data_IF_919565564515
#
_entry.id   IF_919565564515
#
_cell.length_a   1.000
_cell.length_b   1.000
_cell.length_c   1.000
_cell.angle_alpha   90.00
_cell.angle_beta   90.00
_cell.angle_gamma   90.00
#
_symmetry.space_group_name_H-M   'P 1'
#
loop_
_entity.id
_entity.type
_entity.pdbx_description
1 polymer ?
#
# COMPACT_ATOMS: atom_id res chain seq x y z
N UNK A 1 -15.79 -6.09 20.35
CA UNK A 1 -16.37 -7.45 19.85
C UNK A 1 -15.03 -8.21 19.41
N UNK A 2 -14.07 -8.87 19.74
CA UNK A 2 -13.63 -9.68 19.70
C UNK A 2 -13.46 -10.64 18.66
N UNK A 3 -12.52 -10.38 17.42
CA UNK A 3 -12.59 -11.33 16.50
C UNK A 3 -11.50 -11.83 16.42
N UNK A 4 -11.93 -13.33 16.71
CA UNK A 4 -11.26 -14.47 16.84
C UNK A 4 -10.00 -14.68 15.78
N UNK A 5 -8.79 -14.92 15.99
CA UNK A 5 -8.14 -15.40 15.46
C UNK A 5 -7.80 -16.90 14.90
N UNK A 6 -9.63 -17.27 14.30
CA UNK A 6 -8.99 -18.83 13.59
C UNK A 6 -10.03 -18.55 12.55
N UNK A 7 -9.28 -18.26 11.53
CA UNK A 7 -9.87 -18.35 10.08
C UNK A 7 -9.10 -20.28 9.57
N UNK A 8 -9.99 -20.80 9.55
CA UNK A 8 -9.18 -21.96 8.97
C UNK A 8 -8.54 -22.20 7.20
N UNK A 9 -8.64 -21.24 7.00
CA UNK A 9 -8.21 -21.08 5.37
C UNK A 9 -6.36 -20.55 5.46
N UNK A 10 -6.01 -20.18 6.60
CA UNK A 10 -4.92 -19.60 6.50
C UNK A 10 -3.39 -20.54 6.95
N UNK A 11 -4.04 -21.71 7.50
CA UNK A 11 -3.25 -23.04 7.95
C UNK A 11 -3.19 -23.62 6.55
N UNK A 12 -3.86 -23.53 5.63
CA UNK A 12 -3.88 -24.72 4.25
C UNK A 12 -2.73 -24.08 3.21
N UNK A 13 -2.23 -23.00 3.44
CA UNK A 13 -1.02 -22.15 2.60
C UNK A 13 -0.27 -22.81 3.41
N UNK A 14 -0.07 -23.30 4.21
CA UNK A 14 1.18 -23.46 5.46
C UNK A 14 1.67 -24.68 5.04
N UNK A 15 0.90 -25.52 5.34
CA UNK A 15 0.69 -27.32 4.57
C UNK A 15 1.83 -27.45 3.42
N UNK A 16 1.73 -26.84 2.15
CA UNK A 16 2.04 -26.95 1.22
C UNK A 16 3.38 -26.77 0.83
N UNK A 17 4.57 -26.59 1.85
CA UNK A 17 5.99 -26.65 1.97
C UNK A 17 6.38 -27.59 1.27
N UNK A 18 7.14 -27.16 0.21
CA UNK A 18 8.10 -28.24 -0.92
C UNK A 18 9.20 -28.48 0.45
N UNK A 19 9.38 -29.61 0.61
CA UNK A 19 10.45 -30.32 0.94
C UNK A 19 11.57 -29.61 1.00
N UNK A 20 12.07 -28.60 1.16
CA UNK A 20 13.15 -27.59 0.75
C UNK A 20 13.99 -27.60 2.75
N UNK A 21 15.54 -28.33 2.03
CA UNK A 21 16.06 -28.31 3.35
C UNK A 21 16.48 -27.14 3.35
N UNK A 22 16.17 -26.09 4.38
CA UNK A 22 16.96 -24.85 5.10
C UNK A 22 18.34 -24.48 5.36
N UNK A 23 18.74 -25.98 5.74
CA UNK A 23 20.70 -25.97 5.59
C UNK A 23 21.49 -26.45 4.49
N UNK A 24 20.81 -26.92 3.55
CA UNK A 24 21.18 -26.85 2.01
C UNK A 24 20.96 -25.30 1.19
N UNK A 25 20.28 -24.41 1.42
CA UNK A 25 20.26 -23.25 1.07
C UNK A 25 20.97 -21.99 1.86
N UNK A 26 21.40 -22.21 3.12
CA UNK A 26 22.04 -21.44 3.63
C UNK A 26 23.50 -21.70 3.82
N UNK A 27 23.72 -22.99 2.44
CA UNK A 27 25.79 -23.69 2.25
C UNK A 27 26.15 -22.06 1.32
N UNK A 28 27.27 -22.20 1.86
CA UNK A 28 27.74 -20.66 0.84
C UNK A 28 28.34 -21.77 -0.72
N UNK A 29 27.93 -20.70 -1.28
CA UNK A 29 27.85 -20.26 -3.03
C UNK A 29 28.97 -20.58 -3.24
N UNK A 30 29.56 -21.58 -4.12
CA UNK A 30 30.84 -21.99 -4.36
C UNK A 30 31.58 -21.16 -5.94
N UNK A 31 30.90 -20.73 -5.79
CA UNK A 31 31.20 -19.80 -7.59
C UNK A 31 30.53 -18.38 -7.42
N UNK A 32 31.10 -17.51 -7.82
CA UNK A 32 30.68 -15.96 -7.55
C UNK A 32 29.55 -16.02 -9.05
N UNK A 33 29.72 -17.15 -9.96
CA UNK A 33 28.72 -17.01 -11.41
C UNK A 33 27.12 -17.53 -10.52
N UNK A 34 27.58 -18.98 -9.90
CA UNK A 34 26.07 -18.84 -9.15
C UNK A 34 25.03 -18.06 -8.49
N UNK A 35 26.00 -17.40 -7.47
CA UNK A 35 25.21 -16.07 -6.90
C UNK A 35 24.28 -15.28 -7.94
N UNK A 36 24.46 -14.91 -9.20
CA UNK A 36 23.54 -14.70 -9.70
C UNK A 36 21.89 -14.66 -9.89
N UNK A 37 21.79 -16.00 -9.92
CA UNK A 37 20.57 -16.63 -9.84
C UNK A 37 20.01 -15.93 -9.12
N UNK A 38 20.36 -15.68 -7.71
CA UNK A 38 19.42 -14.57 -6.75
C UNK A 38 18.43 -13.43 -7.14
N UNK A 39 19.29 -12.83 -8.02
CA UNK A 39 19.10 -11.52 -8.35
C UNK A 39 17.76 -11.98 -8.87
N UNK A 40 17.17 -12.45 -10.03
CA UNK A 40 16.12 -13.02 -10.33
C UNK A 40 15.12 -13.40 -9.35
N UNK A 41 15.31 -14.03 -8.04
CA UNK A 41 14.27 -14.28 -7.68
C UNK A 41 14.42 -13.22 -6.33
N UNK A 42 15.07 -12.83 -6.26
CA UNK A 42 14.98 -11.18 -5.20
C UNK A 42 14.24 -10.43 -5.81
N UNK A 43 14.07 -9.93 -7.32
CA UNK A 43 13.25 -8.87 -7.83
C UNK A 43 12.20 -9.01 -8.11
N UNK A 44 11.71 -11.04 -8.12
CA UNK A 44 10.31 -11.14 -8.49
C UNK A 44 9.38 -11.10 -6.89
N UNK A 45 10.56 -11.17 -5.87
CA UNK A 45 9.72 -10.97 -4.40
C UNK A 45 9.44 -9.26 -4.10
N UNK A 46 11.05 -8.62 -4.35
CA UNK A 46 11.51 -7.29 -3.66
C UNK A 46 10.85 -6.46 -5.06
N UNK A 47 10.71 -6.88 -5.85
CA UNK A 47 10.41 -5.62 -7.19
C UNK A 47 11.45 -4.44 -7.69
N UNK A 48 11.77 -4.04 -8.40
CA UNK A 48 13.11 -2.44 -8.62
C UNK A 48 12.51 -1.58 -7.93
N UNK A 49 10.52 -1.28 -8.21
CA UNK A 49 10.55 0.18 -7.69
C UNK A 49 9.41 -0.08 -6.71
N UNK A 50 9.48 -1.50 -5.58
CA UNK A 50 8.57 -1.50 -4.37
C UNK A 50 8.59 -0.53 -3.40
N UNK A 51 10.08 0.31 -3.05
CA UNK A 51 10.35 0.94 -2.10
C UNK A 51 9.49 2.04 -2.60
N UNK A 52 8.97 2.30 -3.64
CA UNK A 52 8.61 3.58 -3.63
C UNK A 52 6.83 3.49 -3.49
N UNK A 53 6.54 2.33 -3.86
CA UNK A 53 4.82 1.46 -4.08
C UNK A 53 4.86 1.68 -2.20
N UNK A 54 5.45 0.74 -1.77
CA UNK A 54 5.33 0.71 -0.13
C UNK A 54 5.35 2.11 0.72
N UNK A 55 6.28 2.77 0.49
CA UNK A 55 6.19 4.33 1.00
C UNK A 55 4.60 5.07 0.42
N UNK A 56 3.95 4.80 -0.38
CA UNK A 56 3.17 5.47 -1.01
C UNK A 56 1.87 4.71 -0.57
N UNK A 57 1.81 3.47 -0.50
CA UNK A 57 0.93 2.37 0.38
C UNK A 57 0.79 2.47 1.64
N UNK A 58 1.81 3.12 2.60
CA UNK A 58 1.90 3.25 3.97
C UNK A 58 1.53 4.62 4.40
N UNK A 59 1.55 5.41 3.36
CA UNK A 59 1.10 7.18 3.37
C UNK A 59 -0.45 6.69 3.23
N UNK A 60 -0.75 6.54 2.14
CA UNK A 60 -2.30 6.54 1.67
C UNK A 60 -3.33 5.69 2.86
N UNK A 61 -2.53 4.59 3.46
CA UNK A 61 -3.68 3.30 4.31
C UNK A 61 -3.35 3.90 5.64
N UNK A 62 -2.09 4.93 6.27
CA UNK A 62 -1.58 4.86 7.80
C UNK A 62 -1.56 6.42 7.97
N UNK A 63 -0.38 7.22 7.15
CA UNK A 63 0.01 8.35 7.46
C UNK A 63 -0.78 9.50 7.24
N UNK A 64 -2.12 9.73 5.91
CA UNK A 64 -3.03 10.57 5.90
C UNK A 64 -3.96 10.80 6.89
N UNK A 65 -4.65 9.29 7.25
CA UNK A 65 -5.19 9.45 8.82
C UNK A 65 -4.69 10.15 10.18
N UNK A 66 -3.61 9.69 10.34
CA UNK A 66 -2.65 10.33 11.32
C UNK A 66 -2.14 11.99 11.45
N UNK A 67 -2.65 11.98 9.92
CA UNK A 67 -2.58 13.89 10.10
C UNK A 67 -3.43 14.24 10.12
N UNK A 68 -4.92 14.08 9.30
CA UNK A 68 -6.22 14.45 9.91
C UNK A 68 -6.54 14.03 11.25
N UNK A 69 -6.13 13.36 12.01
CA UNK A 69 -6.43 12.93 13.49
C UNK A 69 -5.39 14.04 14.19
N UNK A 70 -4.96 14.52 14.12
CA UNK A 70 -3.61 15.73 15.05
C UNK A 70 -4.22 16.49 14.21
N UNK A 71 -4.66 16.85 13.33
CA UNK A 71 -5.42 18.44 13.06
C UNK A 71 -7.11 18.21 13.17
N UNK A 72 -7.68 17.53 13.86
CA UNK A 72 -9.09 17.49 13.78
C UNK A 72 -10.17 18.46 13.80
N UNK A 73 -9.87 18.88 14.98
CA UNK A 73 -10.72 19.87 14.97
C UNK A 73 -10.38 22.00 14.49
N UNK A 74 -11.17 22.36 13.94
CA UNK A 74 -10.99 23.77 13.55
C UNK A 74 -12.06 24.51 13.98
N UNK A 75 -11.81 25.09 14.99
CA UNK A 75 -12.46 26.33 16.01
C UNK A 75 -12.72 27.80 15.28
N UNK A 76 -13.88 28.46 15.14
CA UNK A 76 -13.98 30.02 14.74
C UNK A 76 -13.31 30.37 15.99
N UNK A 77 -12.84 32.00 15.71
CA UNK A 77 -12.41 33.06 17.09
C UNK A 77 -13.48 33.39 17.05
N UNK A 78 -14.37 34.31 16.64
CA UNK A 78 -15.34 34.32 16.95
C UNK A 78 -16.77 34.11 18.32
N UNK A 79 -17.25 33.02 17.60
CA UNK A 79 -18.07 31.58 18.14
C UNK A 79 -17.24 30.71 19.08
N UNK A 80 -17.06 30.64 19.78
CA UNK A 80 -16.08 28.78 19.78
C UNK A 80 -17.25 27.72 20.58
N UNK A 81 -18.81 28.02 20.09
CA UNK A 81 -19.70 27.20 20.02
C UNK A 81 -19.68 26.55 18.37
N UNK A 82 -19.19 27.37 17.24
CA UNK A 82 -18.92 26.69 16.10
C UNK A 82 -17.66 25.89 15.63
N UNK A 83 -17.45 24.91 15.57
CA UNK A 83 -16.96 24.16 15.20
C UNK A 83 -16.96 23.54 14.14
N UNK A 84 -15.45 22.91 13.43
CA UNK A 84 -15.85 21.73 12.02
C UNK A 84 -14.50 20.85 12.83
N UNK A 85 -15.44 19.01 12.83
CA UNK A 85 -14.13 17.97 13.03
C UNK A 85 -14.09 17.37 12.06
N UNK A 86 -13.43 16.95 11.75
CA UNK A 86 -12.78 15.68 10.90
C UNK A 86 -12.77 14.37 11.41
N UNK A 87 -13.76 13.41 11.07
CA UNK A 87 -13.73 12.45 11.38
C UNK A 87 -12.74 11.20 10.98
N UNK A 88 -12.64 11.42 9.66
CA UNK A 88 -11.65 10.11 8.86
C UNK A 88 -11.77 10.32 7.65
N UNK A 89 -10.74 9.94 6.83
CA UNK A 89 -10.18 10.62 5.38
C UNK A 89 -10.21 8.90 4.85
N UNK A 90 -10.54 9.32 3.39
CA UNK A 90 -10.98 8.11 2.69
C UNK A 90 -10.15 8.91 1.03
N UNK A 91 -9.52 7.64 0.28
CA UNK A 91 -9.42 8.14 -1.20
C UNK A 91 -10.05 7.15 -1.77
N UNK A 92 -10.50 8.17 -2.64
CA UNK A 92 -11.43 7.54 -3.83
C UNK A 92 -10.42 7.17 -5.02
N UNK A 93 -11.06 6.46 -6.63
CA UNK A 93 -10.95 5.99 -7.45
C UNK A 93 -10.55 7.38 -8.02
N UNK A 94 -9.40 7.18 -9.06
CA UNK A 94 -9.32 8.80 -9.70
C UNK A 94 -10.42 8.65 -10.92
N UNK A 95 -10.86 10.20 -10.65
CA UNK A 95 -11.62 10.63 -11.78
C UNK A 95 -12.09 12.19 -11.77
N UNK A 96 -12.45 12.28 -12.41
CA UNK A 96 -12.42 13.63 -12.86
C UNK A 96 -14.35 14.39 -13.21
N UNK A 97 -14.33 15.36 -12.98
CA UNK A 97 -15.65 15.79 -13.43
C UNK A 97 -15.72 17.15 -14.73
N UNK A 98 -16.52 16.22 -15.66
CA UNK A 98 -16.32 17.62 -17.27
C UNK A 98 -17.64 17.68 -17.07
N UNK A 99 -18.66 18.79 -16.99
CA UNK A 99 -19.28 19.10 -17.59
C UNK A 99 -20.67 18.67 -16.63
N UNK A 100 -20.58 18.66 -15.54
CA UNK A 100 -21.43 17.88 -14.05
C UNK A 100 -21.43 15.96 -14.43
N UNK A 101 -20.65 15.39 -15.48
CA UNK A 101 -20.44 14.13 -15.51
C UNK A 101 -19.06 13.44 -14.59
N UNK A 102 -19.55 12.82 -13.91
CA UNK A 102 -17.89 11.77 -13.65
C UNK A 102 -17.77 11.02 -14.72
N UNK A 103 -16.47 11.24 -14.64
CA UNK A 103 -15.61 9.88 -15.71
C UNK A 103 -14.32 9.54 -15.41
N UNK A 104 -13.90 8.27 -15.15
CA UNK A 104 -12.88 7.30 -14.74
C UNK A 104 -11.31 7.68 -15.46
N UNK A 105 -10.58 8.11 -14.73
CA UNK A 105 -9.44 8.16 -15.19
C UNK A 105 -8.25 7.62 -15.56
N UNK A 106 -7.07 7.26 -16.48
CA UNK A 106 -6.55 6.39 -16.37
C UNK A 106 -5.35 7.05 -16.85
N UNK A 107 -3.98 6.46 -16.46
CA UNK A 107 -2.98 7.17 -16.70
C UNK A 107 -2.25 7.71 -17.77
N UNK A 108 -2.74 7.05 -19.39
CA UNK A 108 -2.46 7.30 -20.59
C UNK A 108 -3.52 8.58 -21.12
N UNK A 109 -4.65 8.54 -20.66
CA UNK A 109 -5.65 9.95 -19.97
C UNK A 109 -5.07 10.72 -19.69
N UNK A 110 -4.49 11.22 -18.85
CA UNK A 110 -4.04 11.88 -18.50
C UNK A 110 -2.53 12.75 -18.40
N UNK A 111 -1.74 11.39 -19.28
CA UNK A 111 -0.58 12.04 -20.38
C UNK A 111 -0.86 12.53 -21.97
N UNK A 112 -1.77 12.55 -22.06
CA UNK A 112 -2.58 13.14 -23.41
C UNK A 112 -3.11 14.27 -23.25
N UNK A 113 -3.73 14.36 -22.49
CA UNK A 113 -4.65 15.48 -22.09
C UNK A 113 -3.94 16.73 -21.03
N UNK A 114 -3.11 16.36 -20.72
CA UNK A 114 -1.99 17.02 -19.83
C UNK A 114 -3.13 17.99 -18.50
N UNK A 115 -3.78 16.26 -17.95
CA UNK A 115 -4.45 16.53 -16.22
C UNK A 115 -4.10 15.61 -15.53
N UNK A 116 -4.29 15.90 -14.14
CA UNK A 116 -3.49 15.72 -13.04
C UNK A 116 -4.43 14.74 -12.46
#
# INVERSE_FOLDING_TARGET
MVVRENDPALSDLQEKSLGIDKQALAAPVKNAVDKFQLLPEFLKVRGLVKQHLDSFNYFVRTQIKKIVQANDLITSKIDPSIYLRYKDVRIGEPSVIIDGVTEKLTPHKCRLSDIT
#
